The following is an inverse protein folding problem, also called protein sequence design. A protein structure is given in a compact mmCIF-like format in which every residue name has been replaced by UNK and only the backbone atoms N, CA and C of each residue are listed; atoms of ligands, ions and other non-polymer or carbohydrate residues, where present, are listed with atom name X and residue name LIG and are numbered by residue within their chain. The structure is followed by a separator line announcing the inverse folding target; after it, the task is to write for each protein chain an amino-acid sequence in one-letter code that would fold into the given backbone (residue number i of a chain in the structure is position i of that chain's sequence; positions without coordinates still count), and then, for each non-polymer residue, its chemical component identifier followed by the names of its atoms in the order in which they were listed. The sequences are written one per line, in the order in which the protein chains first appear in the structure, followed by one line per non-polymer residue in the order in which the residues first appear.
data_IF_581287730617
#
_entry.id   IF_581287730617
#
_cell.length_a   1.000
_cell.length_b   1.000
_cell.length_c   1.000
_cell.angle_alpha   90.00
_cell.angle_beta   90.00
_cell.angle_gamma   90.00
#
_symmetry.space_group_name_H-M   'P 1'
#
loop_
_entity.id
_entity.type
_entity.pdbx_description
1 polymer ?
#
# COMPACT_ATOMS: atom_id res chain seq x y z
N UNK A 1 -32.53 -18.78 -1.97
CA UNK A 1 -31.01 -17.72 -1.97
C UNK A 1 -30.88 -17.05 -3.43
N UNK A 2 -30.60 -16.28 -4.19
CA UNK A 2 -30.34 -16.31 -5.64
C UNK A 2 -28.93 -16.30 -5.61
N UNK A 3 -28.60 -17.07 -6.40
CA UNK A 3 -27.05 -17.14 -6.75
C UNK A 3 -26.04 -15.89 -7.07
N UNK A 4 -26.48 -15.12 -7.23
CA UNK A 4 -26.18 -13.23 -7.12
C UNK A 4 -25.80 -13.29 -6.26
N UNK A 5 -26.13 -13.15 -4.97
CA UNK A 5 -25.76 -12.52 -3.74
C UNK A 5 -24.66 -13.37 -2.87
N UNK A 6 -23.39 -13.77 -3.92
CA UNK A 6 -22.73 -15.01 -2.55
C UNK A 6 -21.40 -14.77 -4.30
N UNK A 7 -21.05 -13.91 -4.82
CA UNK A 7 -20.11 -13.60 -5.23
C UNK A 7 -18.56 -13.52 -4.00
N UNK A 8 -17.71 -14.28 -4.72
CA UNK A 8 -16.42 -13.85 -4.23
C UNK A 8 -15.34 -12.25 -4.21
N UNK A 9 -15.66 -11.41 -3.53
CA UNK A 9 -15.16 -10.60 -3.65
C UNK A 9 -13.46 -10.67 -2.94
N UNK A 10 -12.59 -10.64 -3.99
CA UNK A 10 -11.53 -10.31 -4.18
C UNK A 10 -10.73 -9.02 -3.57
N UNK A 11 -10.01 -8.80 -2.73
CA UNK A 11 -9.55 -7.49 -2.19
C UNK A 11 -7.38 -7.30 -2.73
N UNK A 12 -7.75 -6.06 -2.77
CA UNK A 12 -6.14 -5.83 -3.33
C UNK A 12 -6.15 -4.69 -2.58
N UNK A 13 -4.51 -4.59 -1.96
CA UNK A 13 -4.19 -3.22 -0.89
C UNK A 13 -2.80 -2.39 -1.66
N UNK A 14 -3.29 -1.17 -1.71
CA UNK A 14 -1.76 -1.02 -2.10
C UNK A 14 -1.11 0.28 -1.20
N UNK A 15 -0.39 0.15 -0.32
CA UNK A 15 0.49 1.01 0.57
C UNK A 15 1.29 1.55 0.12
N UNK A 16 1.73 2.86 0.68
CA UNK A 16 2.39 3.92 0.23
C UNK A 16 3.57 3.60 0.97
N UNK A 17 4.94 4.62 0.59
CA UNK A 17 5.92 4.29 1.13
C UNK A 17 5.87 6.14 2.05
N UNK A 18 6.43 6.20 3.49
CA UNK A 18 6.43 7.43 3.98
C UNK A 18 6.93 7.00 5.25
N UNK A 19 7.78 6.50 5.64
CA UNK A 19 8.20 6.25 7.13
C UNK A 19 7.41 6.37 8.09
N UNK A 20 7.22 7.05 9.14
CA UNK A 20 6.48 7.06 10.37
C UNK A 20 4.83 6.93 10.09
N UNK A 21 4.66 7.54 8.60
CA UNK A 21 3.11 8.40 8.15
C UNK A 21 2.57 6.21 8.03
N UNK A 22 3.59 5.05 8.23
CA UNK A 22 2.82 4.07 7.82
C UNK A 22 2.31 3.31 8.92
N UNK A 23 2.21 4.43 10.06
CA UNK A 23 1.82 3.77 11.10
C UNK A 23 0.02 4.23 11.24
N UNK A 24 -0.25 4.92 10.20
CA UNK A 24 -1.75 5.27 9.55
C UNK A 24 -2.03 3.77 9.31
N UNK A 25 -1.17 3.36 7.90
CA UNK A 25 -1.16 2.22 7.24
C UNK A 25 -1.59 1.00 8.30
N UNK A 26 -0.86 0.85 9.30
CA UNK A 26 -0.71 0.18 9.97
C UNK A 26 -2.69 -0.30 11.37
N UNK A 27 -3.26 0.76 11.10
CA UNK A 27 -4.87 0.98 11.74
C UNK A 27 -5.20 0.74 10.71
N UNK A 28 -4.90 1.14 9.60
CA UNK A 28 -6.58 1.15 8.44
C UNK A 28 -6.20 -0.64 7.78
N UNK A 29 -4.90 -1.34 7.94
CA UNK A 29 -5.12 -2.61 8.16
C UNK A 29 -5.73 -3.75 9.00
N UNK A 30 -5.24 -3.05 10.29
CA UNK A 30 -6.06 -3.79 11.15
C UNK A 30 -7.69 -3.71 11.17
N UNK A 31 -8.06 -2.27 10.53
CA UNK A 31 -9.53 -1.96 10.34
C UNK A 31 -10.33 -2.88 9.51
N UNK A 32 -9.06 -3.02 7.94
CA UNK A 32 -9.50 -4.25 6.59
C UNK A 32 -9.50 -5.50 7.21
N UNK A 33 -8.60 -6.08 8.43
CA UNK A 33 -8.82 -7.37 8.39
C UNK A 33 -9.74 -7.83 9.33
N UNK A 34 -10.13 -7.18 10.07
CA UNK A 34 -11.20 -7.10 11.21
C UNK A 34 -12.32 -7.28 10.51
N UNK A 35 -12.87 -6.27 9.56
CA UNK A 35 -14.27 -6.43 8.97
C UNK A 35 -14.20 -7.44 7.91
N UNK A 36 -13.20 -8.10 7.16
CA UNK A 36 -12.83 -9.27 6.42
C UNK A 36 -13.17 -10.63 7.39
N UNK A 37 -12.61 -10.74 8.41
CA UNK A 37 -13.01 -11.59 9.18
C UNK A 37 -14.96 -11.11 9.89
N UNK A 38 -14.98 -10.26 9.96
CA UNK A 38 -16.76 -9.75 10.23
C UNK A 38 -17.63 -10.53 9.33
N UNK A 39 -16.96 -9.97 7.83
CA UNK A 39 -17.95 -10.28 7.25
C UNK A 39 -18.28 -11.26 6.78
N UNK A 40 -17.41 -12.29 6.67
CA UNK A 40 -17.01 -13.78 6.71
C UNK A 40 -17.75 -14.69 7.62
N UNK A 41 -17.75 -14.07 8.64
CA UNK A 41 -18.43 -14.55 9.37
C UNK A 41 -19.66 -14.63 10.07
N UNK A 42 -20.33 -13.64 8.86
CA UNK A 42 -21.89 -13.04 8.19
C UNK A 42 -22.20 -14.20 6.58
N UNK A 43 -21.64 -15.09 6.62
CA UNK A 43 -21.34 -16.02 5.38
C UNK A 43 -20.85 -15.36 4.27
N UNK A 44 -20.42 -13.89 3.69
CA UNK A 44 -19.72 -13.28 3.01
C UNK A 44 -18.53 -14.15 2.49
N UNK A 45 -18.07 -14.13 1.23
CA UNK A 45 -16.86 -14.94 0.31
C UNK A 45 -15.83 -13.35 0.11
N UNK A 46 -15.02 -13.50 0.73
CA UNK A 46 -14.00 -12.50 0.76
C UNK A 46 -12.80 -13.18 1.03
N UNK A 47 -11.79 -13.01 -0.35
CA UNK A 47 -10.22 -12.97 -0.19
C UNK A 47 -9.39 -11.66 -0.35
N UNK A 48 -8.77 -11.94 0.55
CA UNK A 48 -7.41 -10.64 0.47
C UNK A 48 -6.59 -11.31 -0.91
N UNK A 49 -6.49 -10.77 -2.08
CA UNK A 49 -6.07 -11.03 -3.45
C UNK A 49 -4.59 -10.75 -3.25
N UNK A 50 -4.17 -9.81 -3.35
CA UNK A 50 -2.78 -8.76 -3.28
C UNK A 50 -2.69 -7.73 -2.24
N UNK A 51 -1.17 -7.50 -1.38
CA UNK A 51 -0.92 -6.86 -1.12
C UNK A 51 0.18 -6.31 -1.81
N UNK A 52 0.33 -4.90 -2.17
CA UNK A 52 1.69 -4.21 -2.65
C UNK A 52 2.15 -3.12 -2.08
N UNK A 53 3.47 -2.95 -1.76
CA UNK A 53 3.48 -1.99 -1.34
C UNK A 53 4.64 -1.09 -1.34
N UNK A 54 5.44 0.11 -0.66
CA UNK A 54 6.49 0.64 -1.42
C UNK A 54 7.27 0.88 0.37
N UNK A 55 8.25 1.22 0.43
CA UNK A 55 9.42 1.41 1.83
C UNK A 55 8.28 0.96 3.16
N UNK A 56 7.98 1.41 3.71
CA UNK A 56 7.50 0.94 5.09
C UNK A 56 6.26 0.60 4.41
N UNK A 57 5.20 0.87 3.70
CA UNK A 57 4.10 0.41 3.10
C UNK A 57 5.00 -1.52 2.61
N UNK A 58 5.84 -1.34 2.09
CA UNK A 58 6.19 -3.05 1.94
C UNK A 58 6.37 -3.91 3.54
N UNK A 59 6.98 -2.99 4.55
CA UNK A 59 7.19 -4.01 6.19
C UNK A 59 5.54 -4.44 5.96
N UNK A 60 4.87 -3.23 6.11
CA UNK A 60 3.31 -3.57 6.56
C UNK A 60 2.61 -4.16 5.68
N UNK A 61 3.07 -4.64 4.58
CA UNK A 61 2.67 -5.65 3.62
C UNK A 61 3.07 -6.65 4.12
N UNK A 62 4.43 -7.04 4.21
CA UNK A 62 5.21 -8.60 3.99
C UNK A 62 4.93 -8.76 5.59
N UNK A 63 4.40 -8.38 6.63
CA UNK A 63 3.85 -8.59 8.37
C UNK A 63 2.40 -9.33 7.78
N UNK A 64 1.68 -8.90 6.68
CA UNK A 64 0.56 -9.07 6.22
C UNK A 64 0.56 -10.53 5.50
N UNK A 65 0.82 -10.43 4.59
CA UNK A 65 1.30 -11.74 3.89
C UNK A 65 1.58 -13.28 4.45
N UNK A 66 3.01 -12.63 5.53
CA UNK A 66 3.75 -13.53 5.67
C UNK A 66 3.01 -14.20 7.30
N UNK A 67 1.65 -13.87 7.29
CA UNK A 67 0.55 -13.95 8.47
C UNK A 67 0.08 -15.28 8.36
N UNK A 68 -0.01 -15.64 9.22
CA UNK A 68 -1.73 -17.67 9.53
C UNK A 68 -2.82 -17.16 9.09
N UNK A 69 -3.01 -15.91 9.54
CA UNK A 69 -4.42 -15.59 9.80
C UNK A 69 -4.87 -14.03 10.18
N UNK A 70 -5.83 -12.99 9.52
CA UNK A 70 -5.82 -12.37 9.95
C UNK A 70 -5.96 -11.66 11.10
N UNK A 71 -6.27 -12.81 12.23
CA UNK A 71 -5.69 -12.16 13.78
C UNK A 71 -4.14 -12.14 13.47
N UNK A 72 -3.22 -13.35 13.23
CA UNK A 72 -1.92 -13.01 13.45
C UNK A 72 -1.56 -12.03 12.68
N UNK A 73 -1.90 -11.59 11.63
CA UNK A 73 -1.59 -10.48 10.65
C UNK A 73 -1.58 -8.87 11.71
N UNK A 74 -2.71 -8.74 12.53
CA UNK A 74 -2.83 -7.79 12.96
C UNK A 74 -2.28 -7.75 14.29
N UNK A 75 -1.99 -9.72 14.65
CA UNK A 75 -0.86 -9.23 16.06
C UNK A 75 0.47 -8.73 15.42
N UNK A 76 0.93 -9.00 14.64
CA UNK A 76 2.22 -9.18 14.44
C UNK A 76 2.20 -7.43 13.76
N UNK A 77 1.42 -6.96 13.16
CA UNK A 77 1.51 -5.21 12.61
C UNK A 77 1.37 -4.46 13.76
N UNK A 78 0.67 -5.02 14.91
CA UNK A 78 0.87 -4.31 16.37
C UNK A 78 1.93 -4.07 16.72
N UNK A 79 2.87 -5.11 17.21
CA UNK A 79 3.96 -5.86 17.84
C UNK A 79 4.89 -5.15 16.75
N UNK A 80 5.13 -5.03 15.58
CA UNK A 80 6.14 -4.31 14.76
C UNK A 80 6.11 -2.99 15.27
N UNK A 81 5.12 -2.39 14.98
CA UNK A 81 5.20 -0.63 15.10
C UNK A 81 5.31 -0.19 16.41
N UNK A 82 5.02 -1.45 17.65
CA UNK A 82 5.86 -1.32 18.95
C UNK A 82 6.90 -1.14 19.00
N UNK A 83 7.67 -1.92 18.51
CA UNK A 83 9.25 -2.00 18.18
C UNK A 83 9.40 -1.07 17.34
N UNK A 84 8.81 -0.47 15.99
CA UNK A 84 9.25 0.80 15.70
C UNK A 84 9.18 1.98 16.70
N UNK A 85 8.48 2.26 17.45
CA UNK A 85 8.38 3.49 18.24
C UNK A 85 9.35 3.74 19.00
N UNK A 86 9.25 4.78 19.40
CA UNK A 86 10.25 5.34 20.42
C UNK A 86 10.03 5.06 21.72
N UNK A 87 10.94 4.81 22.70
CA UNK A 87 10.97 4.27 23.74
C UNK A 87 11.53 5.99 24.37
N UNK A 88 10.76 6.46 24.89
CA UNK A 88 11.65 8.15 25.84
C UNK A 88 10.50 8.12 27.18
N UNK A 89 11.24 9.03 28.12
CA UNK A 89 10.88 9.21 29.22
C UNK A 89 9.64 10.08 28.84
N UNK A 90 8.26 9.46 29.57
CA UNK A 90 7.19 9.89 29.75
C UNK A 90 6.91 11.67 29.97
N UNK A 91 8.23 12.13 30.94
CA UNK A 91 8.12 14.13 30.93
C UNK A 91 8.74 14.65 29.63
N UNK A 92 9.24 14.37 28.85
CA UNK A 92 9.97 14.43 27.45
C UNK A 92 8.55 15.29 26.69
N UNK A 93 9.19 16.38 26.33
CA UNK A 93 8.43 17.39 25.32
C UNK A 93 8.22 16.47 23.86
N UNK A 94 6.97 16.39 23.34
CA UNK A 94 6.58 15.68 21.97
C UNK A 94 8.00 16.05 21.02
N UNK A 95 8.43 17.53 20.71
CA UNK A 95 9.06 17.67 19.94
C UNK A 95 10.43 17.32 20.38
N UNK A 96 11.01 16.89 21.75
CA UNK A 96 11.92 16.36 21.92
C UNK A 96 12.36 14.79 21.35
N UNK A 97 11.01 13.89 21.83
CA UNK A 97 10.72 12.97 21.76
C UNK A 97 11.09 12.43 19.59
N UNK A 98 10.16 13.59 19.08
CA UNK A 98 10.47 13.36 17.66
C UNK A 98 12.16 13.57 17.17
N UNK A 99 12.61 14.21 18.04
CA UNK A 99 14.02 14.50 17.23
C UNK A 99 14.84 13.95 17.81
N UNK A 100 14.45 12.72 18.43
CA UNK A 100 15.06 11.73 19.03
C UNK A 100 15.24 10.47 17.52
N UNK A 101 14.40 10.41 17.16
CA UNK A 101 15.24 9.98 15.84
C UNK A 101 15.73 10.44 14.71
N UNK A 102 16.45 11.78 14.88
CA UNK A 102 17.61 12.17 14.34
C UNK A 102 18.94 11.39 14.47
N UNK A 103 18.53 10.58 16.23
CA UNK A 103 19.91 9.96 16.51
C UNK A 103 19.40 8.20 16.48
N UNK A 104 18.27 8.32 15.50
CA UNK A 104 18.25 6.43 15.40
C UNK A 104 17.28 6.04 15.66
N UNK A 105 16.75 5.35 15.39
CA UNK A 105 15.66 4.36 15.80
C UNK A 105 15.95 2.44 15.91
N UNK A 106 16.19 2.33 17.37
CA UNK A 106 17.20 0.97 17.12
C UNK A 106 16.70 -0.18 16.25
N UNK A 107 15.65 -0.04 16.17
CA UNK A 107 14.59 -0.93 15.41
C UNK A 107 14.47 -1.09 14.20
N UNK A 108 15.25 0.31 13.33
CA UNK A 108 14.64 0.26 11.91
C UNK A 108 16.42 0.70 11.21
N UNK A 109 16.66 2.21 12.15
CA UNK A 109 18.20 2.73 11.48
C UNK A 109 19.43 3.26 12.82
N UNK A 110 20.55 3.20 12.79
CA UNK A 110 21.30 3.48 13.63
C UNK A 110 22.35 4.84 12.91
N UNK A 111 22.85 5.93 13.29
CA UNK A 111 23.79 6.69 12.79
C UNK A 111 25.24 5.86 12.57
N UNK A 112 25.81 6.56 11.28
CA UNK A 112 27.37 6.01 11.30
C UNK A 112 28.76 6.39 12.17
N UNK A 113 29.44 5.33 12.88
CA UNK A 113 30.17 5.89 13.93
C UNK A 113 31.20 6.97 13.20
N UNK A 114 31.71 6.54 11.87
CA UNK A 114 32.36 6.88 11.32
C UNK A 114 32.37 8.65 10.49
N UNK A 115 31.89 9.85 11.73
CA UNK A 115 32.27 11.20 11.10
C UNK A 115 32.80 11.34 10.50
N UNK A 116 34.29 10.73 10.81
CA UNK A 116 35.62 11.79 10.14
C UNK A 116 35.65 11.14 8.70
N UNK A 117 34.77 10.05 8.43
CA UNK A 117 34.96 10.55 6.87
C UNK A 117 33.65 11.09 5.74
N UNK A 118 32.51 11.71 6.43
CA UNK A 118 31.62 12.01 6.35
C UNK A 118 31.82 13.14 5.22
N UNK A 119 33.05 13.60 4.04
CA UNK A 119 32.89 13.64 3.10
C UNK A 119 33.07 12.56 2.00
N UNK A 120 33.02 11.66 2.05
CA UNK A 120 33.25 10.46 1.63
C UNK A 120 31.02 9.71 1.30
N UNK A 121 30.73 10.50 2.27
CA UNK A 121 29.31 9.65 2.20
C UNK A 121 28.74 9.69 1.51
N UNK A 122 27.69 8.36 1.31
CA UNK A 122 26.39 8.32 0.11
C UNK A 122 25.43 8.11 1.06
N UNK A 123 25.30 7.94 2.38
CA UNK A 123 24.32 7.80 3.29
C UNK A 123 24.39 8.29 4.95
N UNK A 124 23.54 8.83 5.45
CA UNK A 124 23.65 8.74 6.96
C UNK A 124 23.42 7.92 7.71
N UNK A 125 22.67 6.78 7.64
CA UNK A 125 21.93 6.21 8.33
C UNK A 125 22.83 4.59 8.10
N UNK A 126 22.66 3.19 8.54
CA UNK A 126 23.01 2.04 8.85
C UNK A 126 21.43 1.23 9.03
N UNK A 127 20.87 0.98 7.82
CA UNK A 127 19.27 -0.11 8.03
C UNK A 127 19.81 -1.32 8.41
N UNK A 128 21.02 -1.83 8.79
CA UNK A 128 20.77 -3.39 9.03
C UNK A 128 20.17 -3.35 10.11
N UNK A 129 19.64 -2.85 11.32
CA UNK A 129 18.76 -2.89 12.54
C UNK A 129 17.45 -3.53 11.90
N UNK A 130 17.08 -2.88 11.29
CA UNK A 130 15.80 -3.77 9.92
C UNK A 130 16.10 -4.82 9.82
N UNK A 131 16.81 -5.45 8.94
CA UNK A 131 16.62 -6.67 8.72
C UNK A 131 16.39 -8.02 10.17
N UNK A 132 16.74 -7.39 11.38
CA UNK A 132 16.77 -8.10 12.71
C UNK A 132 15.32 -7.77 13.06
N UNK A 133 14.27 -6.83 12.42
CA UNK A 133 13.33 -6.67 13.31
C UNK A 133 12.22 -7.41 12.00
N UNK A 134 12.64 -7.04 11.01
CA UNK A 134 11.59 -7.50 9.95
C UNK A 134 11.84 -9.86 10.20
N UNK A 135 12.86 -9.80 10.41
CA UNK A 135 12.92 -11.16 11.08
C UNK A 135 12.21 -11.96 12.08
N UNK A 136 12.08 -10.91 12.96
CA UNK A 136 11.28 -11.05 13.96
C UNK A 136 9.51 -11.28 13.63
N UNK A 137 9.69 -10.05 12.72
CA UNK A 137 8.14 -9.64 12.50
C UNK A 137 7.51 -10.84 11.59
N UNK A 138 8.32 -10.81 10.48
CA UNK A 138 7.95 -11.45 9.25
C UNK A 138 7.76 -13.13 9.03
N UNK A 139 7.39 -13.78 9.01
CA UNK A 139 7.58 -14.80 8.31
C UNK A 139 7.67 -15.44 7.00
N UNK A 140 9.13 -15.22 6.56
CA UNK A 140 9.08 -15.52 5.12
C UNK A 140 9.06 -17.03 4.32
N UNK A 141 8.73 -17.64 4.81
CA UNK A 141 8.95 -19.20 4.52
C UNK A 141 7.29 -19.20 4.21
N UNK A 142 6.14 -18.40 5.25
CA UNK A 142 4.46 -18.48 5.36
C UNK A 142 4.75 -17.30 4.07
N UNK A 143 5.09 -16.12 3.83
CA UNK A 143 4.81 -15.33 3.07
C UNK A 143 4.89 -15.50 1.59
N UNK A 144 6.50 -16.42 1.23
CA UNK A 144 7.05 -17.09 0.26
C UNK A 144 5.75 -18.47 -0.41
N UNK A 145 5.06 -18.88 0.60
CA UNK A 145 4.27 -19.80 0.52
C UNK A 145 2.49 -19.40 0.55
N UNK A 146 2.06 -18.03 0.72
CA UNK A 146 1.15 -17.66 0.88
C UNK A 146 0.08 -17.79 -0.45
N UNK A 147 -1.23 -17.87 -0.77
CA UNK A 147 -2.04 -17.86 -1.60
C UNK A 147 -2.41 -16.23 -2.10
N UNK A 148 -2.02 -15.35 -0.66
CA UNK A 148 -2.25 -13.90 -1.19
C UNK A 148 -0.73 -13.51 -2.03
N UNK A 149 -0.77 -12.31 -3.25
CA UNK A 149 0.16 -12.18 -3.40
C UNK A 149 0.58 -10.97 -2.97
N UNK A 150 2.12 -10.91 -2.79
CA UNK A 150 2.81 -10.18 -2.29
C UNK A 150 3.70 -8.89 -3.47
N UNK A 151 3.72 -8.09 -3.31
CA UNK A 151 4.86 -7.39 -4.44
C UNK A 151 5.64 -6.16 -3.58
N UNK A 152 6.75 -6.39 -3.93
CA UNK A 152 7.08 -4.54 -3.15
C UNK A 152 8.54 -4.27 -4.59
N UNK A 153 8.27 -2.89 -4.87
CA UNK A 153 9.43 -2.62 -5.76
C UNK A 153 10.69 -2.03 -4.79
N UNK A 154 11.63 -1.53 -5.89
CA UNK A 154 12.80 -1.06 -5.72
C UNK A 154 12.93 -0.34 -6.99
N UNK A 155 14.13 0.77 -6.65
CA UNK A 155 14.68 1.36 -7.83
C UNK A 155 16.10 0.41 -8.16
N UNK A 156 16.45 0.43 -9.20
CA UNK A 156 17.89 -0.13 -9.65
C UNK A 156 18.78 1.20 -9.76
N UNK A 157 19.59 1.36 -9.01
CA UNK A 157 20.58 2.95 -9.37
C UNK A 157 20.77 3.08 -10.25
N UNK A 158 21.86 2.31 -11.11
CA UNK A 158 22.53 2.32 -11.95
C UNK A 158 21.82 2.47 -13.22
N UNK A 159 20.53 1.85 -13.56
CA UNK A 159 19.57 2.02 -14.72
C UNK A 159 18.42 2.75 -14.32
N UNK A 160 18.12 3.33 -13.28
CA UNK A 160 16.85 3.90 -12.97
C UNK A 160 15.56 2.83 -13.18
N UNK A 161 15.82 1.65 -13.45
CA UNK A 161 14.43 1.25 -13.76
C UNK A 161 13.78 0.71 -12.60
N UNK A 162 12.44 0.85 -12.62
CA UNK A 162 11.78 0.04 -11.12
C UNK A 162 11.54 -0.79 -11.65
N UNK A 163 12.03 -1.98 -10.50
CA UNK A 163 11.90 -3.63 -10.13
C UNK A 163 10.70 -3.98 -9.34
N UNK A 164 10.34 -4.98 -9.88
CA UNK A 164 9.40 -5.39 -8.91
C UNK A 164 9.39 -7.30 -8.31
N UNK A 165 9.68 -7.09 -7.14
CA UNK A 165 9.89 -8.65 -6.64
C UNK A 165 8.74 -8.92 -6.16
N UNK A 166 8.18 -10.26 -6.48
CA UNK A 166 6.50 -10.92 -6.37
C UNK A 166 7.28 -12.31 -5.81
N UNK A 167 6.34 -12.72 -4.44
CA UNK A 167 6.03 -14.18 -4.12
C UNK A 167 5.49 -15.23 -4.98
N UNK A 168 4.90 -14.91 -5.70
CA UNK A 168 4.46 -15.92 -7.27
C UNK A 168 3.72 -14.67 -8.36
N UNK A 169 3.99 -15.65 -9.28
CA UNK A 169 3.77 -15.08 -10.99
C UNK A 169 2.60 -14.50 -10.74
N UNK A 170 3.01 -13.09 -11.47
CA UNK A 170 2.06 -12.11 -11.23
C UNK A 170 2.18 -11.02 -13.01
N UNK A 171 1.34 -10.93 -13.34
CA UNK A 171 1.37 -10.79 -15.23
C UNK A 171 2.36 -11.39 -15.80
N UNK A 172 3.14 -10.36 -16.51
CA UNK A 172 4.61 -11.08 -17.24
C UNK A 172 5.79 -11.10 -15.99
N UNK A 173 5.74 -11.16 -14.43
CA UNK A 173 6.42 -11.41 -13.94
C UNK A 173 6.58 -12.45 -13.11
N UNK A 174 8.07 -13.32 -13.44
CA UNK A 174 8.05 -15.02 -12.84
C UNK A 174 8.19 -14.23 -11.01
N UNK A 175 8.03 -15.51 -10.40
CA UNK A 175 8.12 -15.35 -8.88
C UNK A 175 9.50 -15.23 -8.24
N UNK A 176 9.50 -14.39 -7.53
CA UNK A 176 10.91 -14.30 -6.80
C UNK A 176 11.25 -15.07 -5.71
N UNK A 177 11.83 -15.64 -4.91
CA UNK A 177 11.90 -15.98 -3.61
C UNK A 177 11.85 -14.79 -2.64
N UNK A 178 11.29 -14.21 -2.15
CA UNK A 178 11.53 -12.93 -1.39
C UNK A 178 11.96 -13.45 0.06
N UNK A 179 12.83 -12.35 0.09
CA UNK A 179 14.01 -12.09 1.61
C UNK A 179 14.11 -11.21 1.85
N UNK A 180 14.06 -10.83 3.23
CA UNK A 180 14.14 -9.38 3.75
C UNK A 180 14.67 -8.67 3.38
N UNK A 181 16.20 -8.45 2.15
CA UNK A 181 16.68 -8.14 1.87
C UNK A 181 15.77 -6.99 0.21
N UNK A 182 14.84 -7.65 -0.65
CA UNK A 182 13.55 -7.24 -1.14
C UNK A 182 13.48 -6.08 -0.21
N UNK A 183 12.67 -6.14 1.19
CA UNK A 183 11.97 -5.15 1.51
C UNK A 183 12.75 -3.77 2.02
N UNK A 184 14.07 -4.76 2.53
CA UNK A 184 15.20 -3.77 3.36
C UNK A 184 15.20 -2.65 1.43
N UNK A 185 15.55 -3.08 0.34
CA UNK A 185 15.91 -2.66 -0.55
C UNK A 185 14.29 -1.31 -1.10
N UNK A 186 13.31 -1.91 -0.64
CA UNK A 186 12.60 -0.93 -1.21
C UNK A 186 12.13 0.21 -0.03
N UNK A 187 12.83 0.18 1.10
CA UNK A 187 13.01 0.67 1.95
C UNK A 187 14.30 1.76 2.14
N UNK A 188 15.10 1.45 1.31
CA UNK A 188 16.10 2.04 1.18
C UNK A 188 16.68 3.53 0.40
N UNK A 189 15.38 4.44 1.40
CA UNK A 189 15.86 5.98 0.82
C UNK A 189 16.85 6.69 0.70
N UNK A 190 17.58 6.80 -0.38
CA UNK A 190 18.35 8.34 -0.81
C UNK A 190 17.87 9.90 0.18
N UNK A 191 19.31 10.13 0.27
CA UNK A 191 20.34 10.15 0.72
C UNK A 191 20.62 9.62 2.47
N UNK A 192 19.26 9.29 2.93
CA UNK A 192 19.50 8.92 4.54
C UNK A 192 20.02 7.36 4.58
N UNK A 193 19.53 6.62 3.63
CA UNK A 193 19.82 5.14 3.96
C UNK A 193 20.81 4.33 2.56
N UNK A 194 21.34 3.57 2.82
CA UNK A 194 21.98 3.44 2.17
C UNK A 194 21.66 2.43 0.82
N UNK A 195 22.12 2.31 -0.19
CA UNK A 195 21.84 1.01 -1.35
C UNK A 195 21.73 -0.54 -1.06
N UNK A 196 20.69 -1.17 -0.73
CA UNK A 196 20.24 -2.52 -0.96
C UNK A 196 21.21 -3.38 -1.92
N UNK A 197 21.76 -4.22 -2.13
CA UNK A 197 22.30 -4.86 -2.88
C UNK A 197 21.74 -6.53 -2.73
N UNK A 198 20.78 -6.62 -4.58
CA UNK A 198 20.02 -8.05 -5.11
C UNK A 198 20.71 -7.95 -5.99
N UNK A 199 21.19 -9.45 -6.28
CA UNK A 199 21.53 -9.95 -7.71
C UNK A 199 23.03 -9.14 -7.89
N UNK A 200 23.76 -8.69 -7.14
CA UNK A 200 24.87 -7.85 -7.67
C UNK A 200 24.56 -6.67 -8.25
N UNK A 201 23.75 -5.71 -8.15
CA UNK A 201 22.76 -4.84 -8.28
C UNK A 201 22.52 -3.80 -7.31
N UNK A 202 22.94 -2.28 -7.48
CA UNK A 202 22.09 -1.40 -6.30
C UNK A 202 20.85 -1.01 -6.59
N UNK A 203 19.98 -1.33 -5.24
CA UNK A 203 19.09 -1.01 -5.03
C UNK A 203 18.31 0.18 -4.21
N UNK A 204 18.01 1.62 -4.40
CA UNK A 204 17.37 2.80 -3.98
C UNK A 204 15.64 2.27 -3.96
N UNK A 205 15.04 2.74 -2.75
CA UNK A 205 13.28 2.98 -2.62
C UNK A 205 13.08 3.19 -3.91
N UNK A 206 11.66 1.99 -3.98
CA UNK A 206 10.49 1.92 -4.89
C UNK A 206 10.08 3.39 -5.21
N UNK A 207 9.79 4.26 -3.74
CA UNK A 207 8.68 5.42 -3.68
C UNK A 207 9.89 6.52 -4.04
N UNK A 208 11.21 6.88 -4.78
CA UNK A 208 12.10 7.58 -5.66
C UNK A 208 11.25 7.63 -6.95
N UNK A 209 10.73 6.53 -7.58
CA UNK A 209 10.43 6.29 -8.71
C UNK A 209 8.56 6.25 -8.58
N UNK A 210 8.09 5.49 -7.93
CA UNK A 210 6.63 4.95 -8.16
C UNK A 210 6.78 4.69 -6.43
N UNK A 211 5.81 5.94 -5.68
CA UNK A 211 5.14 5.10 -4.49
C UNK A 211 3.62 4.65 -4.38
N UNK A 212 2.83 4.62 -5.61
CA UNK A 212 2.17 3.75 -5.51
C UNK A 212 1.73 2.83 -7.27
N UNK A 213 2.34 1.46 -6.17
CA UNK A 213 2.19 0.56 -7.36
C UNK A 213 1.18 -0.11 -8.01
N UNK A 214 0.24 0.94 -8.00
CA UNK A 214 -1.29 0.40 -8.52
C UNK A 214 -1.92 -0.98 -9.38
N UNK A 215 -0.76 -0.50 -10.71
CA UNK A 215 -0.31 -1.64 -11.84
C UNK A 215 -0.29 -3.13 -11.29
N UNK A 216 0.74 -3.37 -10.12
CA UNK A 216 0.85 -4.95 -10.14
C UNK A 216 -0.34 -4.99 -8.80
N UNK A 217 -1.22 -4.49 -8.25
CA UNK A 217 -2.12 -4.65 -7.61
C UNK A 217 -3.77 -5.53 -9.01
N UNK A 218 -3.53 -4.41 -9.80
CA UNK A 218 -4.59 -4.69 -10.37
C UNK A 218 -4.17 -5.87 -11.46
N UNK A 219 -3.08 -6.12 -11.74
CA UNK A 219 -2.46 -7.38 -12.27
C UNK A 219 -2.89 -8.89 -11.63
N UNK A 220 -2.73 -8.43 -10.51
CA UNK A 220 -3.32 -9.60 -9.14
C UNK A 220 -4.70 -10.73 -9.71
N UNK A 221 -5.66 -9.41 -10.00
CA UNK A 221 -7.15 -9.63 -9.79
C UNK A 221 -7.86 -10.82 -10.79
N UNK A 222 -8.54 -11.73 -10.58
CA UNK A 222 -9.37 -12.60 -11.42
C UNK A 222 -10.13 -11.71 -12.16
N UNK A 223 -10.08 -12.48 -13.78
CA UNK A 223 -10.75 -12.24 -14.50
C UNK A 223 -12.18 -12.91 -14.65
N UNK A 224 -12.31 -13.58 -13.43
CA UNK A 224 -13.53 -14.35 -13.19
C UNK A 224 -14.86 -13.36 -13.33
N UNK A 225 -15.89 -13.33 -14.26
CA UNK A 225 -17.15 -13.05 -14.04
C UNK A 225 -17.94 -13.29 -12.79
N UNK A 226 -17.45 -14.11 -12.07
CA UNK A 226 -18.24 -14.55 -10.61
C UNK A 226 -16.92 -14.20 -9.70
N UNK A 227 -16.61 -13.17 -9.70
CA UNK A 227 -15.49 -12.35 -9.18
C UNK A 227 -15.80 -11.29 -8.90
N UNK A 228 -15.86 -10.26 -8.08
CA UNK A 228 -15.50 -8.49 -7.68
C UNK A 228 -14.50 -8.40 -7.61
N UNK A 229 -13.58 -7.78 -8.02
CA UNK A 229 -12.33 -7.05 -7.30
C UNK A 229 -12.75 -5.70 -6.84
N UNK A 230 -12.06 -5.66 -5.65
CA UNK A 230 -12.47 -4.04 -4.67
C UNK A 230 -10.94 -3.84 -4.66
N UNK A 231 -10.12 -2.83 -4.77
CA UNK A 231 -8.83 -2.00 -4.93
C UNK A 231 -9.10 -1.14 -3.79
N UNK A 232 -8.08 -1.34 -2.50
CA UNK A 232 -7.83 -0.15 -1.17
C UNK A 232 -6.76 0.13 -1.50
N UNK A 233 -6.55 1.82 -1.93
CA UNK A 233 -5.93 2.03 -1.70
C UNK A 233 -5.39 3.49 -0.84
N UNK A 234 -4.25 2.99 0.55
CA UNK A 234 -4.53 3.66 1.48
C UNK A 234 -3.37 4.86 0.88
N UNK A 235 -3.59 5.89 1.07
CA UNK A 235 -2.82 7.41 0.73
C UNK A 235 -2.33 8.13 1.94
N UNK A 236 -0.58 8.03 2.02
CA UNK A 236 -0.20 8.76 3.29
C UNK A 236 -0.26 10.06 2.74
N UNK A 237 -0.77 10.81 1.78
CA UNK A 237 0.13 12.12 1.96
C UNK A 237 -0.88 12.91 1.15
N UNK A 238 -1.79 14.27 1.64
CA UNK A 238 -2.39 14.75 1.60
C UNK A 238 -2.75 15.71 0.37
N UNK A 239 -3.50 15.81 -0.63
CA UNK A 239 -3.39 16.77 -1.93
C UNK A 239 -3.53 17.85 -1.73
N UNK A 240 -4.45 18.42 -0.11
CA UNK A 240 -4.80 19.48 0.44
C UNK A 240 -3.69 19.95 1.40
N UNK A 241 -2.98 20.75 1.51
CA UNK A 241 -1.92 21.01 2.69
C UNK A 241 -2.25 22.69 2.59
N UNK A 242 -1.69 23.58 3.89
CA UNK A 242 -1.57 24.87 4.12
C UNK A 242 -0.48 24.95 3.26
N UNK A 243 -0.54 26.55 3.40
CA UNK A 243 0.91 27.16 2.46
C UNK A 243 1.91 27.27 3.80
N UNK A 244 3.08 26.46 3.00
CA UNK A 244 4.00 26.80 4.03
C UNK A 244 4.52 27.84 4.49
N UNK A 245 5.29 28.10 5.75
CA UNK A 245 6.04 29.48 6.51
C UNK A 245 6.63 29.16 6.49
N UNK A 246 7.82 28.19 6.88
CA UNK A 246 9.29 28.45 6.67
C UNK A 246 9.63 27.02 5.85
N UNK A 247 10.70 27.36 6.15
CA UNK A 247 11.81 25.95 4.76
C UNK A 247 11.56 24.45 4.94
N UNK A 248 11.45 23.96 6.62
CA UNK A 248 11.13 22.90 6.76
C UNK A 248 9.50 22.86 6.17
N UNK A 249 8.81 23.28 6.52
CA UNK A 249 7.51 23.08 5.81
C UNK A 249 7.89 23.07 4.55
N UNK A 250 8.25 24.01 3.46
CA UNK A 250 8.35 23.92 2.14
C UNK A 250 8.98 22.71 1.98
N UNK A 251 10.12 22.08 2.49
CA UNK A 251 10.86 20.69 1.96
C UNK A 251 9.53 19.36 2.38
N UNK A 252 8.81 19.37 3.29
CA UNK A 252 7.59 18.44 3.69
C UNK A 252 6.93 18.49 2.52
N UNK A 253 6.77 19.68 2.10
CA UNK A 253 5.01 19.56 1.16
C UNK A 253 5.80 19.37 -0.39
N UNK A 254 7.31 19.41 -0.34
CA UNK A 254 7.74 19.29 -2.04
C UNK A 254 7.68 17.63 -1.46
N UNK A 255 7.83 17.09 -0.31
CA UNK A 255 7.74 15.32 -0.59
C UNK A 255 6.40 14.82 -0.31
N UNK A 256 5.46 15.44 0.08
CA UNK A 256 4.50 15.51 -0.26
C UNK A 256 3.77 15.32 -1.69
N UNK A 257 3.78 16.51 -2.49
CA UNK A 257 4.19 16.54 -3.82
C UNK A 257 4.06 15.75 -4.50
N UNK A 258 5.50 15.31 -3.95
CA UNK A 258 6.44 14.21 -4.97
C UNK A 258 5.90 12.54 -4.77
N UNK A 259 5.47 12.52 -3.59
CA UNK A 259 4.98 11.02 -3.54
C UNK A 259 3.38 10.94 -3.35
N UNK A 260 2.52 12.29 -3.40
CA UNK A 260 1.37 11.69 -3.30
C UNK A 260 0.40 12.24 -4.79
N UNK A 261 1.15 12.57 -5.79
CA UNK A 261 0.41 13.34 -6.63
C UNK A 261 0.30 12.35 -8.27
N UNK A 262 1.47 10.97 -7.83
CA UNK A 262 1.01 9.57 -8.46
C UNK A 262 -0.21 9.02 -8.89
N UNK A 263 -0.64 9.03 -7.78
CA UNK A 263 -2.07 8.44 -7.17
C UNK A 263 -3.57 8.89 -8.31
N UNK A 264 -3.33 9.91 -8.33
CA UNK A 264 -4.30 10.95 -9.23
C UNK A 264 -4.10 10.39 -10.48
N UNK A 265 -2.89 10.29 -11.23
CA UNK A 265 -2.51 9.81 -12.44
C UNK A 265 -3.17 8.77 -13.03
N UNK A 266 -2.77 8.09 -12.04
CA UNK A 266 -2.64 6.74 -11.96
C UNK A 266 -4.50 5.99 -11.94
N UNK A 267 -5.04 6.50 -10.73
CA UNK A 267 -6.44 6.59 -10.57
C UNK A 267 -7.25 6.96 -12.79
N UNK A 268 -6.99 8.40 -12.82
CA UNK A 268 -7.22 8.70 -14.01
C UNK A 268 -7.10 8.13 -15.61
N UNK A 269 -6.02 7.17 -15.02
CA UNK A 269 -5.20 6.13 -16.34
C UNK A 269 -6.42 4.90 -15.95
N UNK A 270 -6.55 4.26 -15.04
CA UNK A 270 -7.25 3.39 -14.66
C UNK A 270 -8.65 3.42 -15.26
N UNK A 271 -9.15 4.58 -14.86
CA UNK A 271 -10.74 4.94 -15.41
C UNK A 271 -10.71 5.13 -16.83
N UNK A 272 -9.67 5.17 -17.20
CA UNK A 272 -9.68 5.25 -18.64
C UNK A 272 -9.65 4.00 -19.56
N UNK A 273 -8.71 3.51 -19.23
CA UNK A 273 -8.48 1.98 -19.39
C UNK A 273 -10.02 1.10 -19.26
N UNK A 274 -10.90 1.36 -17.90
CA UNK A 274 -11.82 0.42 -17.68
C UNK A 274 -12.80 0.74 -18.78
N UNK A 275 -13.02 2.38 -18.99
CA UNK A 275 -13.99 2.84 -20.28
C UNK A 275 -13.74 2.27 -21.33
N UNK A 276 -12.26 2.06 -21.26
CA UNK A 276 -11.73 1.81 -23.45
C UNK A 276 -11.82 0.47 -23.38
N UNK A 277 -11.78 -0.73 -22.40
CA UNK A 277 -12.38 -2.03 -22.21
C UNK A 277 -14.19 -2.69 -21.85
N UNK A 278 -14.84 -2.07 -21.55
CA UNK A 278 -16.02 -1.63 -21.31
C UNK A 278 -16.45 -1.64 -22.83
N UNK A 279 -15.81 -0.27 -23.61
CA UNK A 279 -15.92 -0.08 -25.17
C UNK A 279 -15.78 -1.13 -26.02
N UNK A 280 -14.45 -2.02 -25.73
CA UNK A 280 -14.24 -3.28 -26.58
C UNK A 280 -15.49 -4.02 -26.64
N UNK A 281 -15.55 -4.74 -25.06
CA UNK A 281 -16.41 -5.37 -24.91
C UNK A 281 -18.13 -5.35 -25.74
N UNK A 282 -18.14 -4.19 -25.18
CA UNK A 282 -19.86 -3.52 -26.05
C UNK A 282 -19.04 -4.04 -27.81
N UNK A 283 -18.50 -3.47 -28.56
CA UNK A 283 -18.34 -3.65 -29.70
C UNK A 283 -18.07 -4.75 -30.14
N UNK A 284 -17.63 -5.47 -29.17
CA UNK A 284 -17.20 -7.27 -29.47
C UNK A 284 -18.68 -7.99 -29.65
N UNK A 285 -19.69 -7.35 -28.85
CA UNK A 285 -20.45 -8.13 -28.47
C UNK A 285 -21.64 -7.84 -29.79
N UNK A 286 -21.67 -6.74 -30.13
CA UNK A 286 -22.02 -6.36 -31.69
C UNK A 286 -21.62 -7.12 -32.97
N UNK A 287 -19.97 -7.80 -32.72
CA UNK A 287 -19.51 -8.76 -34.14
C UNK A 287 -20.04 -9.97 -33.68
N UNK A 288 -20.57 -10.53 -34.87
CA UNK A 288 -20.92 -12.37 -35.14
C UNK A 288 -19.24 -12.83 -34.84
N UNK A 289 -19.12 -13.84 -34.01
CA UNK A 289 -18.07 -15.10 -33.46
C UNK A 289 -17.69 -15.64 -34.97
N UNK A 290 -18.02 -15.36 -36.10
CA UNK A 290 -17.67 -15.73 -37.23
C UNK A 290 -16.75 -14.12 -37.63
N UNK A 291 -17.41 -13.47 -37.78
CA UNK A 291 -16.61 -12.11 -38.58
C UNK A 291 -15.38 -11.67 -37.96
N UNK A 292 -15.08 -12.18 -36.71
CA UNK A 292 -13.48 -12.09 -36.25
C UNK A 292 -12.74 -12.88 -36.62
N UNK A 293 -11.38 -12.56 -37.68
CA UNK A 293 -10.57 -12.93 -37.90
C UNK A 293 -9.58 -13.71 -36.75
N UNK A 294 -8.63 -14.27 -36.60
CA UNK A 294 -7.98 -14.81 -35.80
C UNK A 294 -6.96 -13.47 -35.14
N UNK A 295 -6.25 -12.73 -35.60
CA UNK A 295 -5.52 -11.41 -35.24
C UNK A 295 -6.46 -10.18 -34.33
N UNK A 296 -8.04 -10.33 -34.89
CA UNK A 296 -8.39 -9.79 -34.12
C UNK A 296 -9.16 -10.61 -32.78
N UNK A 297 -9.06 -11.70 -32.75
CA UNK A 297 -9.50 -12.65 -31.42
C UNK A 297 -8.46 -12.29 -30.69
N UNK A 298 -7.27 -12.29 -31.22
CA UNK A 298 -6.18 -12.06 -30.45
C UNK A 298 -5.49 -10.68 -29.45
N UNK A 299 -6.36 -10.07 -30.46
CA UNK A 299 -5.99 -8.64 -29.94
C UNK A 299 -7.65 -8.21 -29.04
N UNK A 300 -8.37 -8.75 -28.72
CA UNK A 300 -9.53 -8.85 -28.11
C UNK A 300 -9.59 -9.72 -27.11
N UNK A 301 -8.68 -10.76 -26.86
CA UNK A 301 -7.85 -11.65 -25.23
C UNK A 301 -6.87 -10.76 -25.09
N UNK A 302 -6.00 -10.04 -26.12
CA UNK A 302 -5.14 -9.01 -25.42
C UNK A 302 -5.63 -7.59 -24.62
N UNK A 303 -6.59 -7.13 -25.45
CA UNK A 303 -7.60 -6.37 -24.70
C UNK A 303 -8.36 -6.59 -23.28
N UNK A 304 -8.96 -7.99 -22.92
CA UNK A 304 -9.62 -8.15 -22.12
C UNK A 304 -8.08 -8.62 -20.92
N UNK A 305 -6.75 -8.49 -21.03
CA UNK A 305 -5.55 -8.40 -20.09
C UNK A 305 -6.04 -7.20 -18.91
N UNK A 306 -6.49 -5.92 -19.35
CA UNK A 306 -6.89 -5.07 -18.12
C UNK A 306 -7.85 -5.44 -17.90
N UNK A 307 -7.82 -5.76 -16.79
CA UNK A 307 -9.04 -6.03 -15.47
C UNK A 307 -9.62 -4.72 -15.24
N UNK A 308 -11.64 -5.00 -15.35
CA UNK A 308 -12.09 -3.80 -14.92
C UNK A 308 -12.00 -3.76 -13.40
N UNK A 309 -11.86 -2.44 -12.71
CA UNK A 309 -11.71 -2.91 -11.18
C UNK A 309 -12.80 -2.33 -11.00
N UNK A 310 -14.06 -3.08 -10.22
CA UNK A 310 -15.00 -2.64 -9.68
C UNK A 310 -15.25 -1.79 -8.99
N UNK A 311 -14.83 -1.45 -7.89
CA UNK A 311 -14.30 -0.57 -6.73
C UNK A 311 -12.67 -0.31 -6.31
N UNK A 312 -12.99 1.05 -6.30
CA UNK A 312 -11.63 1.37 -5.76
C UNK A 312 -11.65 2.27 -4.72
N UNK A 313 -11.55 2.05 -3.43
CA UNK A 313 -11.45 2.36 -2.43
C UNK A 313 -10.45 3.22 -1.93
N UNK A 314 -10.41 4.64 -1.61
CA UNK A 314 -9.39 5.79 -0.96
C UNK A 314 -9.31 5.50 0.38
N UNK A 315 -8.18 5.48 1.44
CA UNK A 315 -8.46 5.37 2.58
C UNK A 315 -7.30 6.92 2.54
N UNK A 316 -7.78 7.96 2.41
CA UNK A 316 -6.83 9.06 2.29
C UNK A 316 -6.45 9.30 4.30
N UNK A 317 -5.37 9.55 4.44
CA UNK A 317 -4.94 10.31 5.67
C UNK A 317 -5.08 11.58 5.81
N UNK A 318 -6.06 12.13 6.20
CA UNK A 318 -6.47 13.13 5.90
C UNK A 318 -6.20 13.92 7.65
N UNK A 319 -5.81 15.01 7.79
CA UNK A 319 -5.95 15.77 9.11
C UNK A 319 -7.17 16.13 9.48
N UNK A 320 -7.97 16.08 10.19
CA UNK A 320 -9.62 16.26 10.19
C UNK A 320 -8.99 17.97 10.68
N UNK A 321 -8.14 18.14 11.05
CA UNK A 321 -8.18 19.82 11.50
C UNK A 321 -7.51 20.60 10.71
N UNK A 322 -7.43 20.17 9.11
CA UNK A 322 -6.67 21.11 7.94
C UNK A 322 -8.23 21.56 7.31
N UNK A 323 -9.66 20.51 7.92
CA UNK A 323 -10.64 21.61 6.74
C UNK A 323 -11.03 22.04 7.96
N UNK A 324 -11.20 22.35 9.17
CA UNK A 324 -12.28 22.84 10.00
C UNK A 324 -12.03 23.89 11.10
N UNK A 325 -10.64 24.62 10.65
CA UNK A 325 -9.95 25.47 11.71
C UNK A 325 -9.46 26.75 10.64
N UNK A 326 -9.89 28.24 11.13
CA UNK A 326 -9.12 29.31 10.39
C UNK A 326 -7.58 29.54 11.06
N UNK A 327 -7.07 29.40 10.14
CA UNK A 327 -5.59 29.43 9.59
C UNK A 327 -5.13 30.25 11.04
N UNK A 328 -5.38 30.56 11.97
CA UNK A 328 -4.91 31.68 13.21
C UNK A 328 -4.95 30.87 14.60
N UNK A 329 -4.92 29.54 14.77
CA UNK A 329 -5.32 28.51 15.53
C UNK A 329 -4.51 27.58 15.92
N UNK A 330 -3.72 27.37 15.42
CA UNK A 330 -2.43 26.72 16.34
C UNK A 330 -1.00 26.42 15.07
N UNK A 331 0.05 27.21 15.24
CA UNK A 331 1.47 27.37 14.30
C UNK A 331 1.99 25.55 14.88
N UNK A 332 1.50 25.00 16.07
CA UNK A 332 2.71 23.70 16.57
C UNK A 332 1.92 22.66 16.15
N UNK A 333 1.28 22.64 15.72
CA UNK A 333 0.57 20.96 15.38
C UNK A 333 0.86 20.46 13.98
N UNK A 334 1.70 20.82 13.26
CA UNK A 334 1.77 20.67 11.75
C UNK A 334 3.00 19.89 11.68
N UNK A 335 3.45 19.40 12.50
CA UNK A 335 4.99 18.71 12.48
C UNK A 335 4.84 17.14 12.47
N UNK A 336 4.23 16.28 12.16
CA UNK A 336 4.30 15.24 12.27
C UNK A 336 4.63 14.31 10.79
N UNK A 337 5.69 14.57 10.40
CA UNK A 337 6.55 13.95 9.15
C UNK A 337 6.94 12.82 9.29
N UNK A 338 7.38 12.52 8.25
CA UNK A 338 7.56 11.06 7.90
C UNK A 338 8.63 10.29 8.63
N UNK A 339 9.33 11.32 9.79
CA UNK A 339 10.26 11.30 10.50
C UNK A 339 9.78 10.69 12.16
N UNK A 340 8.13 10.97 12.66
CA UNK A 340 8.48 11.11 13.52
C UNK A 340 7.38 10.09 14.34
N UNK A 341 8.27 9.26 14.59
CA UNK A 341 8.40 7.92 15.45
C UNK A 341 8.24 7.94 17.25
N UNK A 342 7.60 9.39 17.38
CA UNK A 342 6.97 9.38 18.88
C UNK A 342 5.91 8.79 19.25
N UNK A 343 5.89 8.10 20.49
CA UNK A 343 4.58 7.32 20.85
C UNK A 343 3.88 8.15 20.84
N UNK A 344 3.15 9.35 20.68
CA UNK A 344 1.87 10.19 20.72
C UNK A 344 1.55 10.04 19.42
N UNK A 345 2.36 10.56 18.34
CA UNK A 345 2.23 10.47 17.06
C UNK A 345 1.64 9.00 16.50
N UNK A 346 2.71 8.35 16.67
CA UNK A 346 2.29 6.63 16.34
C UNK A 346 1.28 6.13 16.87
N UNK A 347 0.85 5.80 18.14
CA UNK A 347 -0.51 5.42 18.62
C UNK A 347 -2.07 6.55 18.01
N UNK A 348 -1.51 7.88 17.86
CA UNK A 348 -2.86 8.66 17.23
C UNK A 348 -2.86 8.16 15.70
N UNK A 349 -1.72 7.67 14.93
CA UNK A 349 -2.12 7.28 13.23
C UNK A 349 -2.32 6.09 13.58
N UNK A 350 -2.07 5.23 14.20
CA UNK A 350 -3.00 3.70 14.24
C UNK A 350 -4.36 3.98 14.63
N UNK A 351 -4.78 4.76 15.74
CA UNK A 351 -6.49 4.81 16.10
C UNK A 351 -7.07 5.85 14.98
N UNK A 352 -6.30 6.63 14.59
CA UNK A 352 -7.24 7.78 13.19
C UNK A 352 -7.36 6.70 12.24
N UNK A 353 -5.79 6.00 11.82
CA UNK A 353 -5.99 4.88 10.09
C UNK A 353 -7.12 4.09 10.61
N UNK A 354 -7.09 3.61 11.74
CA UNK A 354 -8.23 2.53 12.29
C UNK A 354 -9.88 3.05 11.72
N UNK A 355 -9.63 3.99 12.48
CA UNK A 355 -11.33 4.55 12.87
C UNK A 355 -11.88 4.64 11.28
N UNK A 356 -11.11 5.59 10.67
CA UNK A 356 -11.45 6.16 8.97
C UNK A 356 -11.25 5.14 8.26
N UNK A 357 -10.31 3.97 8.23
CA UNK A 357 -10.71 3.08 7.39
C UNK A 357 -12.09 1.87 7.43
N UNK A 358 -12.19 1.67 8.87
CA UNK A 358 -13.03 0.96 8.84
C UNK A 358 -14.80 1.18 9.10
N UNK A 359 -14.63 2.91 8.71
CA UNK A 359 -16.26 3.40 8.25
C UNK A 359 -16.12 3.35 6.83
N UNK A 360 -14.64 4.03 6.27
CA UNK A 360 -15.01 4.03 4.72
C UNK A 360 -15.39 2.68 4.30
N UNK A 361 -14.22 1.19 4.68
CA UNK A 361 -14.60 0.35 4.58
C UNK A 361 -15.41 -0.44 4.78
N UNK A 362 -16.21 -0.56 5.84
CA UNK A 362 -17.43 -1.28 5.97
C UNK A 362 -18.72 -0.57 5.47
N UNK A 363 -18.72 0.81 4.84
CA UNK A 363 -20.17 1.74 4.19
C UNK A 363 -19.35 0.85 2.16
N UNK A 364 -17.99 0.66 1.79
CA UNK A 364 -17.88 0.27 0.76
C UNK A 364 -18.42 -1.21 0.60
N UNK A 365 -18.22 -2.05 1.53
CA UNK A 365 -18.28 -3.52 1.51
C UNK A 365 -20.18 -3.66 1.61
N UNK A 366 -20.71 -3.06 2.27
CA UNK A 366 -21.79 -2.50 2.59
C UNK A 366 -22.40 -2.54 0.74
N UNK A 367 -22.41 -1.24 0.40
CA UNK A 367 -23.07 -0.92 -0.88
C UNK A 367 -22.73 -2.01 -2.00
N UNK A 368 -21.60 -2.96 -1.73
CA UNK A 368 -21.22 -4.07 -2.87
C UNK A 368 -22.16 -5.24 -2.62
N UNK A 369 -22.73 -5.31 -1.19
CA UNK A 369 -23.49 -6.43 -1.32
C UNK A 369 -24.93 -6.03 -1.61
N UNK A 370 -25.17 -4.85 -1.23
CA UNK A 370 -26.25 -4.15 -1.59
C UNK A 370 -27.05 -4.04 -2.94
N UNK A 371 -25.43 -3.19 -4.16
CA UNK A 371 -25.77 -3.70 -5.34
C UNK A 371 -25.81 -4.57 -5.97
N UNK A 372 -25.10 -5.90 -5.71
CA UNK A 372 -25.75 -7.19 -5.90
C UNK A 372 -27.07 -7.96 -5.63
N UNK A 373 -27.45 -7.76 -4.23
CA UNK A 373 -28.91 -8.12 -4.27
C UNK A 373 -29.97 -7.48 -4.56
N UNK A 374 -29.57 -6.35 -5.21
CA UNK A 374 -30.61 -5.76 -5.80
C UNK A 374 -30.78 -5.92 -7.42
N UNK A 375 -30.03 -6.23 -7.94
CA UNK A 375 -29.47 -6.87 -9.60
C UNK A 375 -31.01 -7.83 -10.03
N UNK A 376 -31.75 -7.94 -10.64
CA UNK A 376 -32.90 -8.41 -10.97
C UNK A 376 -32.87 -9.93 -11.61
N UNK A 377 -32.83 -11.30 -11.32
CA UNK A 377 -32.93 -12.52 -11.59
C UNK A 377 -32.95 -12.45 -13.37
N UNK A 378 -31.88 -12.34 -14.13
CA UNK A 378 -32.16 -12.67 -15.50
C UNK A 378 -32.61 -14.25 -15.47
N UNK A 379 -33.79 -14.52 -15.51
CA UNK A 379 -34.06 -15.93 -16.00
C UNK A 379 -33.87 -15.99 -17.28
N UNK A 380 -33.18 -17.50 -17.83
CA UNK A 380 -32.67 -17.82 -19.16
C UNK A 380 -34.06 -17.94 -19.98
N UNK A 381 -34.54 -17.27 -20.96
CA UNK A 381 -35.37 -17.36 -21.83
C UNK A 381 -35.61 -18.30 -21.97
N UNK A 382 -36.84 -19.29 -21.65
CA UNK A 382 -36.69 -20.63 -22.22
C UNK A 382 -36.84 -21.21 -23.31
N UNK A 383 -36.26 -22.02 -23.44
CA UNK A 383 -36.28 -22.79 -24.55
C UNK A 383 -36.89 -22.80 -25.57
#
# INVERSE_FOLDING_TARGET
MSASSNKLVEVGVVLQGGGALGAYECGALNALLELMDEFTEQGRRIALKVVTGVSIGSINAACVVGAKSNADARARLNALWDDLTLETPPFWTHAAQRDLAYFGLPGFYVPRPDFWTAPSWTYVYDTRPLLVTLGRHVDFAALNASPTAFAVTAVEVVTGALRAFVNQPLGKMPATKIEPRHVLASGSLPPGFPWTEIDGMPHWDGGVVDNTPLGLAIDAFSAAADVDSMLVVMNLYPLRARLPRNLAAVEDRLHELSFGNRLRQDHDTARRVNALVETIDDLAALVPPNALDERLQARLLEARRYKIIDAIVNIDMQDPAATLIPAAQNPADDKDGMRDFSPETVHRRRRDGFKFAHDILRTAFENRWRAADAQPVTTPAGS
#
